data_IF_908874333568
#
_entry.id   IF_908874333568
#
_cell.length_a   1.000
_cell.length_b   1.000
_cell.length_c   1.000
_cell.angle_alpha   90.00
_cell.angle_beta   90.00
_cell.angle_gamma   90.00
#
_symmetry.space_group_name_H-M   'P 1'
#
loop_
_entity.id
_entity.type
_entity.pdbx_description
1 polymer ?
#
# COMPACT_ATOMS: atom_id res chain seq x y z
N UNK A 1 6.90 -13.09 14.08
CA UNK A 1 8.42 -14.05 13.34
C UNK A 1 8.57 -14.74 12.16
N UNK A 2 9.01 -14.37 11.49
CA UNK A 2 8.78 -14.76 9.81
C UNK A 2 8.43 -16.11 9.74
N UNK A 3 7.81 -16.66 9.11
CA UNK A 3 7.63 -18.48 8.97
C UNK A 3 7.65 -18.92 7.57
N UNK A 4 8.30 -19.35 7.09
CA UNK A 4 8.22 -20.10 5.52
C UNK A 4 7.28 -20.80 5.39
N UNK A 5 6.67 -20.81 4.27
CA UNK A 5 5.54 -21.90 3.92
C UNK A 5 5.83 -22.65 2.89
N UNK A 6 6.23 -23.94 3.29
CA UNK A 6 7.23 -24.46 1.97
C UNK A 6 6.41 -24.83 1.05
N UNK A 7 5.15 -25.36 0.69
CA UNK A 7 3.98 -25.33 -0.33
C UNK A 7 3.68 -23.66 -1.12
N UNK A 8 3.52 -22.75 -0.52
CA UNK A 8 3.23 -21.31 -1.32
C UNK A 8 4.69 -20.60 -1.42
N UNK A 9 5.71 -21.66 -0.90
CA UNK A 9 7.28 -20.84 -1.10
C UNK A 9 7.39 -19.53 -0.55
N UNK A 10 6.67 -18.96 0.40
CA UNK A 10 6.74 -17.77 0.86
C UNK A 10 6.99 -17.72 1.97
N UNK A 11 7.72 -16.14 2.78
CA UNK A 11 7.29 -16.08 4.50
C UNK A 11 6.13 -15.73 4.99
N UNK A 12 5.27 -16.14 6.10
CA UNK A 12 4.48 -14.97 6.45
C UNK A 12 5.26 -14.76 7.68
N UNK A 13 4.19 -13.60 8.01
CA UNK A 13 4.75 -12.82 9.52
C UNK A 13 3.73 -12.57 10.70
N UNK A 14 3.38 -13.96 11.44
CA UNK A 14 2.72 -14.03 12.41
C UNK A 14 3.32 -14.09 13.79
N UNK A 15 2.76 -14.62 14.65
CA UNK A 15 3.25 -14.53 16.12
C UNK A 15 3.31 -12.73 16.58
N UNK A 16 1.55 -12.70 16.66
CA UNK A 16 1.24 -10.78 17.45
C UNK A 16 1.19 -10.96 18.63
N UNK A 17 0.97 -11.91 18.86
CA UNK A 17 0.75 -12.04 20.72
C UNK A 17 1.53 -11.73 21.17
N UNK A 18 3.29 -12.06 20.82
CA UNK A 18 4.38 -11.46 21.61
C UNK A 18 4.16 -9.92 22.06
N UNK A 19 3.28 -9.39 20.93
CA UNK A 19 2.96 -7.54 21.31
C UNK A 19 1.39 -7.52 22.44
N UNK A 20 1.40 -8.88 23.25
CA UNK A 20 -0.21 -8.50 24.00
C UNK A 20 0.62 -8.18 25.64
N UNK A 21 0.32 -8.01 26.47
CA UNK A 21 0.73 -8.25 28.27
C UNK A 21 0.75 -9.61 28.35
N UNK A 22 2.05 -9.90 29.24
CA UNK A 22 2.48 -11.28 29.43
C UNK A 22 1.23 -12.71 30.35
N UNK A 23 0.50 -11.68 30.84
CA UNK A 23 -0.48 -12.66 31.28
C UNK A 23 -1.23 -12.58 30.59
N UNK A 24 -1.75 -12.19 29.54
CA UNK A 24 -2.99 -12.23 28.54
C UNK A 24 -3.09 -13.52 27.54
N UNK A 25 -4.53 -13.95 27.84
CA UNK A 25 -4.79 -15.37 27.56
C UNK A 25 -4.83 -16.02 26.30
N UNK A 26 -4.31 -15.48 25.22
CA UNK A 26 -4.50 -16.03 23.96
C UNK A 26 -2.59 -16.37 23.37
N UNK A 27 -1.69 -15.66 24.61
CA UNK A 27 -0.26 -16.45 24.41
C UNK A 27 -0.14 -17.63 24.86
N UNK A 28 -0.94 -18.15 25.50
CA UNK A 28 -1.21 -19.90 25.80
C UNK A 28 -2.04 -20.61 25.24
N UNK A 29 -3.02 -20.18 23.91
CA UNK A 29 -3.98 -20.71 23.66
C UNK A 29 -3.74 -21.44 22.24
N UNK A 30 -2.33 -21.85 22.54
CA UNK A 30 -2.01 -22.61 20.94
C UNK A 30 -2.85 -23.66 19.93
N UNK A 31 -3.99 -23.99 20.24
CA UNK A 31 -4.76 -25.09 19.69
C UNK A 31 -5.73 -23.82 18.78
N UNK A 32 -5.59 -22.65 19.11
CA UNK A 32 -6.11 -21.46 18.30
C UNK A 32 -5.86 -20.84 17.52
N UNK A 33 -4.56 -20.97 17.52
CA UNK A 33 -3.37 -20.54 16.32
C UNK A 33 -2.50 -21.29 15.50
N UNK A 34 -1.28 -21.11 15.76
CA UNK A 34 0.01 -21.91 14.87
C UNK A 34 0.32 -23.10 15.96
N UNK A 35 -0.74 -23.33 17.05
CA UNK A 35 -0.10 -24.75 17.46
C UNK A 35 1.14 -24.50 18.39
N UNK A 36 1.69 -23.30 18.89
CA UNK A 36 2.89 -22.41 19.50
C UNK A 36 2.01 -22.04 20.51
N UNK A 37 2.91 -21.72 21.58
CA UNK A 37 2.77 -20.42 22.50
C UNK A 37 3.74 -19.69 22.62
N UNK A 38 3.70 -18.13 22.84
CA UNK A 38 4.12 -17.29 22.54
C UNK A 38 4.92 -15.99 24.04
N UNK A 39 5.56 -17.17 24.61
CA UNK A 39 5.58 -16.39 26.05
C UNK A 39 6.80 -15.09 25.97
N UNK A 40 7.52 -15.70 24.93
CA UNK A 40 8.87 -14.31 24.40
C UNK A 40 7.68 -12.84 24.43
N UNK A 41 8.77 -12.02 24.73
CA UNK A 41 9.06 -10.55 24.71
C UNK A 41 8.45 -10.44 23.10
N UNK A 42 8.29 -9.14 23.26
CA UNK A 42 8.27 -8.35 21.61
C UNK A 42 9.48 -8.11 21.59
N UNK A 43 9.55 -8.56 20.23
CA UNK A 43 11.12 -8.01 19.34
C UNK A 43 11.59 -6.50 19.64
N UNK A 44 12.36 -6.04 20.22
CA UNK A 44 12.99 -4.52 20.34
C UNK A 44 13.45 -4.29 18.89
N UNK A 45 13.28 -2.88 18.83
CA UNK A 45 13.44 -1.67 17.70
C UNK A 45 15.28 -2.27 17.58
N UNK A 46 15.83 -2.32 16.67
CA UNK A 46 17.08 -2.34 16.33
C UNK A 46 17.39 -0.70 16.50
N UNK A 47 18.72 -0.11 17.15
CA UNK A 47 18.81 0.92 17.30
C UNK A 47 19.55 1.33 16.21
N UNK A 48 19.79 2.64 15.75
CA UNK A 48 20.88 3.12 14.73
C UNK A 48 22.35 2.50 14.79
N UNK A 49 23.06 2.96 15.93
CA UNK A 49 24.22 2.18 15.89
C UNK A 49 24.47 0.56 15.70
N UNK A 50 23.26 -0.04 15.72
CA UNK A 50 23.33 -1.38 15.73
C UNK A 50 23.03 -1.47 14.67
N UNK A 51 22.33 -1.15 13.98
CA UNK A 51 22.07 -0.68 12.29
C UNK A 51 23.20 -0.66 11.56
N UNK A 52 23.93 0.44 11.53
CA UNK A 52 25.17 1.11 11.40
C UNK A 52 26.60 0.30 11.17
N UNK A 53 26.37 -0.69 12.72
CA UNK A 53 27.37 -1.82 13.00
C UNK A 53 27.37 -2.64 11.80
N UNK A 54 26.21 -3.29 11.30
CA UNK A 54 25.29 -4.75 10.49
C UNK A 54 25.90 -3.82 9.21
N UNK A 55 26.39 -2.64 8.43
CA UNK A 55 26.85 -2.36 7.56
C UNK A 55 28.40 -1.92 7.24
N UNK A 56 29.25 -1.90 8.27
CA UNK A 56 30.20 -1.70 8.88
C UNK A 56 30.98 -2.90 7.98
N UNK A 57 32.17 -2.59 7.13
CA UNK A 57 33.07 -3.62 6.54
C UNK A 57 32.39 -4.13 5.18
N UNK A 58 31.48 -4.12 4.82
CA UNK A 58 30.36 -4.10 3.19
C UNK A 58 30.43 -3.30 2.44
N UNK A 59 31.16 -3.94 1.23
CA UNK A 59 31.05 -3.12 0.11
C UNK A 59 29.44 -3.17 -1.07
N UNK A 60 28.60 -2.20 -0.89
CA UNK A 60 28.17 -2.05 -1.76
C UNK A 60 28.24 -1.88 -3.01
N UNK A 61 28.31 -2.87 -4.35
CA UNK A 61 27.97 -2.53 -5.12
C UNK A 61 26.78 -1.78 -5.99
N UNK A 62 26.34 -0.38 -6.43
CA UNK A 62 25.83 0.35 -6.38
C UNK A 62 25.58 0.33 -8.72
N UNK A 63 24.54 -0.64 -9.21
CA UNK A 63 24.23 -0.49 -10.51
C UNK A 63 24.27 -2.12 -10.70
N UNK A 64 23.24 -2.29 -12.09
CA UNK A 64 23.80 -4.10 -12.60
C UNK A 64 25.29 -3.87 -12.96
N UNK A 65 25.56 -5.12 -12.77
CA UNK A 65 27.08 -5.64 -13.25
C UNK A 65 26.72 -5.85 -15.04
N UNK A 66 26.63 -4.88 -16.03
CA UNK A 66 26.61 -5.19 -17.22
C UNK A 66 27.48 -6.66 -17.82
N UNK A 67 27.11 -7.64 -17.46
CA UNK A 67 27.87 -8.98 -17.97
C UNK A 67 28.25 -8.51 -19.55
N UNK A 68 29.51 -8.08 -19.52
CA UNK A 68 30.13 -7.86 -21.06
C UNK A 68 30.55 -9.30 -21.41
N UNK A 69 29.82 -9.88 -22.34
CA UNK A 69 30.16 -11.25 -23.12
C UNK A 69 31.49 -11.40 -23.33
N UNK A 70 32.43 -12.03 -22.61
CA UNK A 70 33.81 -11.96 -23.42
C UNK A 70 34.19 -12.49 -24.94
N UNK A 71 33.98 -11.80 -26.07
CA UNK A 71 34.56 -12.30 -27.50
C UNK A 71 35.62 -12.94 -27.50
N UNK A 72 34.79 -14.28 -27.65
CA UNK A 72 35.59 -15.56 -28.26
C UNK A 72 36.44 -15.05 -29.61
N UNK A 73 37.72 -15.52 -29.94
CA UNK A 73 37.86 -15.17 -31.07
C UNK A 73 37.42 -16.24 -32.19
N UNK A 74 37.03 -16.12 -33.28
CA UNK A 74 36.51 -17.13 -34.04
C UNK A 74 36.19 -16.97 -35.66
N UNK A 75 37.19 -16.67 -36.85
CA UNK A 75 37.05 -16.97 -38.05
C UNK A 75 36.07 -16.25 -38.83
N UNK A 76 36.60 -15.43 -40.51
CA UNK A 76 35.51 -14.66 -41.04
C UNK A 76 35.04 -15.99 -42.02
N UNK A 77 33.80 -15.11 -42.33
CA UNK A 77 33.75 -15.23 -43.59
C UNK A 77 32.09 -14.56 -43.83
N UNK A 78 31.50 -14.49 -44.75
CA UNK A 78 31.78 -13.64 -45.62
C UNK A 78 30.79 -13.31 -46.70
N UNK A 79 30.11 -11.43 -47.32
CA UNK A 79 29.46 -11.27 -48.40
C UNK A 79 27.98 -11.23 -48.16
N UNK A 80 27.11 -10.91 -48.64
CA UNK A 80 26.95 -10.09 -49.62
C UNK A 80 25.61 -9.36 -48.90
N UNK A 81 25.00 -7.80 -49.52
CA UNK A 81 23.96 -7.05 -49.72
C UNK A 81 22.46 -7.27 -49.01
N UNK A 82 22.37 -6.00 -48.78
CA UNK A 82 20.97 -5.38 -48.48
C UNK A 82 19.85 -5.12 -47.40
N UNK A 83 18.90 -4.04 -47.82
CA UNK A 83 18.19 -3.53 -47.13
C UNK A 83 16.64 -3.87 -46.82
N UNK A 84 16.29 -3.46 -45.34
CA UNK A 84 15.08 -4.18 -45.58
C UNK A 84 14.61 -2.83 -43.40
N UNK A 85 13.82 -2.66 -43.81
CA UNK A 85 12.94 -1.77 -42.45
C UNK A 85 12.02 -2.66 -42.00
N UNK A 86 11.91 -2.33 -40.27
CA UNK A 86 10.77 -2.30 -39.47
C UNK A 86 11.56 -2.09 -37.83
N UNK A 87 9.71 -2.03 -37.26
CA UNK A 87 10.30 -1.71 -35.93
C UNK A 87 10.66 -2.16 -34.68
N UNK A 88 10.31 -1.67 -33.38
CA UNK A 88 10.89 -1.84 -32.23
C UNK A 88 9.77 -3.81 -32.00
N UNK A 89 10.42 -4.46 -31.82
CA UNK A 89 9.92 -5.80 -31.59
C UNK A 89 10.15 -6.48 -30.07
N UNK A 90 9.04 -6.55 -29.37
CA UNK A 90 9.10 -6.76 -27.76
C UNK A 90 9.89 -7.98 -27.58
N UNK A 91 10.96 -8.11 -26.65
CA UNK A 91 11.76 -9.27 -26.42
C UNK A 91 11.55 -10.37 -25.12
N UNK A 92 10.74 -10.90 -25.75
CA UNK A 92 10.46 -12.33 -24.76
C UNK A 92 11.62 -12.55 -23.76
N UNK A 93 12.03 -12.83 -23.00
CA UNK A 93 12.63 -13.43 -21.60
C UNK A 93 12.69 -15.08 -21.94
N UNK A 94 13.52 -15.28 -22.34
CA UNK A 94 13.95 -16.91 -22.80
C UNK A 94 14.44 -17.43 -20.81
N UNK A 95 13.35 -18.54 -21.08
CA UNK A 95 13.97 -19.41 -19.36
C UNK A 95 14.92 -19.80 -19.35
N UNK A 96 16.23 -19.96 -18.56
CA UNK A 96 17.06 -20.39 -18.48
C UNK A 96 17.09 -22.07 -18.14
N UNK A 97 17.99 -23.41 -18.17
CA UNK A 97 17.60 -24.83 -18.35
C UNK A 97 17.22 -25.08 -16.95
N UNK A 98 16.79 -25.98 -16.60
CA UNK A 98 16.66 -26.99 -15.39
C UNK A 98 17.84 -27.45 -15.35
N UNK A 99 18.56 -27.31 -13.84
CA UNK A 99 19.15 -27.96 -13.84
C UNK A 99 18.71 -29.00 -12.16
N UNK A 100 18.56 -30.78 -12.60
CA UNK A 100 17.78 -31.53 -11.29
C UNK A 100 18.39 -31.78 -10.25
N UNK A 101 17.72 -31.94 -8.79
CA UNK A 101 18.05 -32.52 -7.79
C UNK A 101 19.16 -32.83 -7.54
N UNK A 102 19.78 -32.40 -6.62
CA UNK A 102 20.69 -33.14 -5.35
C UNK A 102 20.66 -32.69 -3.84
N UNK A 103 19.98 -33.60 -2.99
CA UNK A 103 20.34 -33.26 -1.25
C UNK A 103 20.19 -31.69 -0.53
N UNK A 104 18.48 -32.08 -0.12
CA UNK A 104 18.70 -30.64 0.82
C UNK A 104 19.48 -30.66 1.62
N UNK A 105 20.87 -29.71 1.51
CA UNK A 105 21.80 -29.87 2.60
C UNK A 105 20.63 -28.66 3.74
N UNK A 106 20.68 -28.78 5.21
CA UNK A 106 20.44 -27.53 5.59
C UNK A 106 20.56 -26.23 5.51
N UNK A 107 20.23 -25.35 5.20
CA UNK A 107 20.89 -23.93 4.49
C UNK A 107 21.59 -23.60 5.83
N UNK A 108 22.52 -22.83 6.23
CA UNK A 108 22.96 -22.49 7.47
C UNK A 108 21.99 -21.01 7.45
N UNK A 109 22.16 -21.30 8.94
CA UNK A 109 21.46 -19.74 9.47
C UNK A 109 21.84 -18.25 8.92
N UNK A 110 20.97 -17.60 8.20
CA UNK A 110 21.15 -16.39 7.47
C UNK A 110 21.60 -15.18 8.79
N UNK A 111 22.88 -14.85 9.12
CA UNK A 111 23.24 -13.87 9.72
C UNK A 111 22.17 -12.44 9.58
N UNK A 112 21.46 -11.96 10.50
CA UNK A 112 20.62 -10.98 10.18
C UNK A 112 21.66 -9.58 8.94
N UNK A 113 22.70 -9.40 9.37
CA UNK A 113 23.42 -8.88 8.67
C UNK A 113 23.19 -9.51 6.75
N UNK A 114 23.03 -10.54 6.26
CA UNK A 114 22.93 -11.03 5.43
C UNK A 114 21.42 -11.04 4.51
N UNK A 115 20.75 -10.10 4.96
CA UNK A 115 19.56 -9.42 4.75
C UNK A 115 20.17 -7.95 3.66
N UNK A 116 20.77 -7.17 3.95
CA UNK A 116 21.34 -5.90 3.32
C UNK A 116 21.99 -6.19 1.97
N UNK A 117 21.04 -6.06 1.59
CA UNK A 117 21.42 -6.40 0.05
C UNK A 117 22.22 -5.16 -1.09
N UNK A 118 22.11 -3.68 -0.16
CA UNK A 118 22.17 -2.23 -0.28
C UNK A 118 22.26 -1.71 0.72
N UNK A 119 23.09 -0.60 0.48
CA UNK A 119 23.32 0.58 1.65
C UNK A 119 22.16 1.55 0.73
N UNK A 120 21.65 2.71 1.43
CA UNK A 120 21.27 3.73 1.05
C UNK A 120 21.94 5.27 1.56
N UNK A 121 21.76 5.89 0.53
CA UNK A 121 23.30 7.04 0.91
C UNK A 121 22.50 8.14 2.39
N UNK A 122 21.31 7.56 2.52
CA UNK A 122 20.39 8.11 4.31
C UNK A 122 21.79 7.93 5.06
N UNK A 123 22.14 6.54 5.27
CA UNK A 123 23.37 6.10 6.28
C UNK A 123 24.45 6.83 6.19
N UNK A 124 24.96 7.51 5.13
CA UNK A 124 26.32 8.72 5.47
C UNK A 124 25.97 9.60 6.06
N UNK A 125 24.82 10.02 6.04
CA UNK A 125 24.27 10.90 7.39
C UNK A 125 24.71 11.56 8.72
N UNK A 126 25.21 11.92 9.58
CA UNK A 126 26.03 11.90 10.46
C UNK A 126 24.74 11.64 11.90
N UNK A 127 23.58 12.45 11.25
CA UNK A 127 22.44 12.07 12.10
C UNK A 127 22.01 10.59 12.07
N UNK A 128 21.87 10.31 11.33
CA UNK A 128 21.21 8.65 10.76
C UNK A 128 21.07 8.29 12.54
N UNK A 129 22.07 7.71 12.96
CA UNK A 129 22.63 6.97 14.02
C UNK A 129 21.38 7.36 15.21
N UNK A 130 21.08 8.65 15.35
CA UNK A 130 20.32 9.41 15.98
C UNK A 130 19.07 9.41 15.67
N UNK A 131 18.37 9.56 14.49
CA UNK A 131 17.08 9.47 13.71
C UNK A 131 16.64 8.37 14.45
N UNK A 132 15.43 8.83 15.13
CA UNK A 132 14.40 7.73 16.13
C UNK A 132 13.49 7.25 14.69
N UNK A 133 12.92 7.81 13.88
CA UNK A 133 12.08 7.47 12.96
C UNK A 133 12.48 6.63 11.31
N UNK A 134 13.28 5.50 11.83
CA UNK A 134 14.37 5.10 10.26
C UNK A 134 14.14 4.29 9.72
N UNK A 135 12.74 4.09 9.84
CA UNK A 135 11.77 3.04 8.70
C UNK A 135 11.22 4.03 8.05
N UNK A 136 10.13 5.14 8.49
CA UNK A 136 9.55 5.86 8.00
C UNK A 136 8.25 4.93 7.35
N UNK A 137 7.77 3.91 7.42
CA UNK A 137 7.05 3.50 7.01
C UNK A 137 5.79 3.81 6.11
N UNK A 138 5.53 3.73 4.69
CA UNK A 138 4.78 3.96 3.94
C UNK A 138 3.17 3.48 4.26
N UNK A 139 2.23 4.10 4.62
CA UNK A 139 1.25 4.06 5.32
C UNK A 139 0.42 3.50 4.33
N UNK A 140 0.70 4.61 3.04
CA UNK A 140 -0.26 4.45 1.73
C UNK A 140 -0.21 3.27 1.10
N UNK A 141 0.88 2.84 0.85
CA UNK A 141 1.14 1.50 0.02
C UNK A 141 0.70 0.50 1.20
N UNK A 142 1.17 0.17 2.92
CA UNK A 142 0.64 -0.43 3.58
C UNK A 142 -0.76 -0.97 3.50
N UNK A 143 -1.70 0.15 3.64
CA UNK A 143 -3.22 0.18 3.47
C UNK A 143 -3.33 -0.12 2.46
N UNK A 144 -2.95 0.05 1.13
CA UNK A 144 -3.57 -0.20 -0.10
C UNK A 144 -3.02 -1.75 -0.22
N UNK A 145 -1.83 -2.62 0.24
CA UNK A 145 -1.92 -3.47 0.37
C UNK A 145 -2.32 -4.48 1.44
N UNK A 146 -3.21 -4.57 2.49
CA UNK A 146 -3.89 -4.54 3.59
C UNK A 146 -5.40 -4.67 2.69
N UNK A 147 -5.57 -3.46 1.92
CA UNK A 147 -7.05 -3.94 1.72
C UNK A 147 -7.09 -4.60 -0.19
N UNK A 148 -5.96 -4.50 -0.82
CA UNK A 148 -5.72 -5.36 -1.84
C UNK A 148 -5.82 -7.27 -1.23
N UNK A 149 -5.31 -7.32 -0.53
CA UNK A 149 -5.10 -8.23 1.10
C UNK A 149 -6.58 -9.52 0.78
N UNK A 150 -7.17 -7.96 1.26
CA UNK A 150 -8.76 -8.36 2.46
C UNK A 150 -9.65 -8.48 0.95
N UNK A 151 -9.67 -7.97 -0.19
CA UNK A 151 -10.60 -8.23 -0.98
C UNK A 151 -10.32 -9.37 -1.66
N UNK A 152 -8.88 -9.28 -2.06
CA UNK A 152 -8.79 -10.59 -2.89
C UNK A 152 -9.11 -11.94 -2.83
N UNK A 153 -8.95 -12.03 -1.19
CA UNK A 153 -9.32 -13.50 -0.69
C UNK A 153 -11.34 -13.43 -0.04
N UNK A 154 -11.61 -12.15 0.24
CA UNK A 154 -12.91 -11.63 0.44
C UNK A 154 -13.80 -12.38 -0.47
N UNK A 155 -13.17 -11.97 -2.23
CA UNK A 155 -14.02 -12.33 -3.35
C UNK A 155 -13.10 -13.20 -4.06
N UNK A 156 -12.46 -13.84 -3.16
CA UNK A 156 -11.56 -15.19 -3.83
C UNK A 156 -10.86 -14.88 -5.45
N UNK A 157 -10.61 -13.83 -5.87
CA UNK A 157 -9.86 -13.31 -6.69
C UNK A 157 -8.79 -14.22 -7.26
N UNK A 158 -8.73 -14.78 -8.58
CA UNK A 158 -7.45 -15.81 -8.91
C UNK A 158 -6.46 -14.56 -8.75
N UNK A 159 -5.23 -15.64 -8.62
CA UNK A 159 -3.83 -14.44 -8.15
C UNK A 159 -3.51 -13.56 -7.08
N UNK A 160 -4.68 -13.26 -6.86
CA UNK A 160 -4.67 -12.39 -5.50
C UNK A 160 -5.01 -12.87 -4.23
N UNK A 161 -6.25 -13.95 -4.14
CA UNK A 161 -7.19 -14.47 -3.48
C UNK A 161 -5.45 -15.38 -2.26
N UNK A 162 -6.56 -15.41 -0.58
CA UNK A 162 -4.38 -16.02 -0.40
C UNK A 162 -4.97 -17.41 0.20
N UNK A 163 -6.60 -17.37 -0.68
CA UNK A 163 -6.53 -18.97 0.40
C UNK A 163 -6.49 -20.16 -1.10
N UNK A 164 -5.92 -20.27 -1.57
CA UNK A 164 -5.36 -21.22 -3.03
C UNK A 164 -4.45 -22.23 -2.91
N UNK A 165 -4.93 -23.13 -3.34
CA UNK A 165 -4.69 -24.43 -2.66
C UNK A 165 -3.03 -24.52 -2.03
N UNK A 166 -1.78 -24.14 -2.43
CA UNK A 166 -0.50 -24.12 -1.78
C UNK A 166 -0.85 -23.70 -0.48
N UNK A 167 -1.77 -22.53 -0.06
CA UNK A 167 -1.98 -21.55 1.11
C UNK A 167 -2.77 -22.87 1.88
N UNK A 168 -3.78 -23.98 1.67
CA UNK A 168 -4.82 -24.89 2.08
C UNK A 168 -3.42 -26.31 2.53
N UNK A 169 -2.32 -26.30 1.85
CA UNK A 169 -1.63 -27.74 1.60
C UNK A 169 -0.48 -27.15 2.43
N UNK A 170 -0.49 -25.97 3.11
CA UNK A 170 0.57 -25.49 4.37
C UNK A 170 0.14 -25.50 5.65
N UNK A 171 -1.39 -25.92 5.81
CA UNK A 171 -2.09 -25.86 7.19
C UNK A 171 -1.86 -27.18 7.28
N UNK A 172 -1.80 -28.16 6.65
CA UNK A 172 -1.73 -29.71 6.55
C UNK A 172 0.01 -30.12 7.43
N UNK A 173 0.71 -29.12 6.94
CA UNK A 173 2.17 -29.02 6.74
C UNK A 173 2.60 -28.00 8.29
N UNK A 174 1.70 -26.99 8.62
CA UNK A 174 1.86 -26.70 10.08
C UNK A 174 0.77 -27.27 10.94
N UNK A 175 0.18 -28.55 10.55
CA UNK A 175 -1.00 -29.31 11.83
C UNK A 175 -2.05 -28.56 12.28
N UNK A 176 -2.55 -27.50 11.38
CA UNK A 176 -3.58 -26.67 11.80
C UNK A 176 -4.94 -26.77 11.39
N UNK A 177 -6.08 -26.43 11.52
CA UNK A 177 -7.39 -26.17 11.31
C UNK A 177 -7.92 -27.08 10.13
N UNK A 178 -7.76 -28.25 10.20
CA UNK A 178 -7.89 -29.79 9.34
C UNK A 178 -9.39 -29.43 8.53
N UNK A 179 -10.34 -29.07 8.90
CA UNK A 179 -11.24 -28.97 8.32
C UNK A 179 -11.53 -27.82 7.23
N UNK A 180 -10.44 -26.92 7.17
CA UNK A 180 -9.79 -26.57 6.10
C UNK A 180 -8.94 -27.05 4.96
N UNK A 181 -8.53 -28.40 5.35
CA UNK A 181 -6.99 -28.80 4.28
C UNK A 181 -7.67 -29.63 3.23
N UNK A 182 -7.03 -29.66 2.27
CA UNK A 182 -7.47 -30.04 0.73
C UNK A 182 -7.98 -31.39 1.35
N UNK A 183 -8.69 -32.04 0.18
CA UNK A 183 -9.41 -33.42 0.84
C UNK A 183 -9.34 -34.08 -1.05
N UNK A 184 -9.14 -35.36 -1.10
CA UNK A 184 -9.17 -36.13 -2.52
C UNK A 184 -10.90 -36.39 -1.92
N UNK A 185 -11.67 -36.33 -3.26
CA UNK A 185 -13.14 -36.27 -3.25
C UNK A 185 -13.60 -37.42 -4.51
N UNK A 186 -14.40 -38.17 -4.60
CA UNK A 186 -14.94 -39.01 -5.59
C UNK A 186 -14.05 -39.96 -6.99
N UNK A 187 -13.46 -39.02 -7.35
CA UNK A 187 -13.16 -39.02 -8.71
C UNK A 187 -11.47 -38.75 -8.56
N UNK A 188 -10.87 -38.77 -7.17
CA UNK A 188 -9.54 -37.83 -7.30
C UNK A 188 -9.50 -36.92 -7.45
N UNK A 189 -9.82 -35.97 -7.72
CA UNK A 189 -9.95 -34.18 -7.68
C UNK A 189 -9.89 -34.04 -5.99
N UNK A 190 -8.91 -33.05 -5.99
CA UNK A 190 -8.55 -32.45 -4.94
C UNK A 190 -9.73 -31.21 -4.70
N UNK A 191 -10.96 -31.37 -3.38
CA UNK A 191 -11.50 -30.93 -3.60
C UNK A 191 -10.69 -29.56 -2.09
N UNK A 192 -11.49 -28.30 -2.20
CA UNK A 192 -10.99 -27.34 -0.91
C UNK A 192 -12.67 -27.20 -0.51
N UNK A 193 -12.52 -27.21 0.74
CA UNK A 193 -13.46 -26.71 1.36
C UNK A 193 -13.76 -25.42 1.50
N UNK A 194 -15.07 -25.17 1.77
CA UNK A 194 -15.70 -23.36 1.98
C UNK A 194 -14.68 -22.85 2.73
N UNK A 195 -13.92 -21.77 2.87
CA UNK A 195 -13.60 -20.87 4.15
C UNK A 195 -14.50 -19.93 4.49
N UNK A 196 -14.81 -19.83 5.65
CA UNK A 196 -15.79 -18.46 6.34
C UNK A 196 -15.27 -17.49 5.83
N UNK A 197 -14.36 -16.97 5.65
CA UNK A 197 -13.98 -15.80 5.06
C UNK A 197 -13.78 -15.28 3.25
N UNK A 198 -14.19 -16.77 2.37
CA UNK A 198 -14.54 -16.47 1.33
C UNK A 198 -16.07 -16.14 0.97
N UNK A 199 -16.63 -15.22 0.25
CA UNK A 199 -18.23 -14.38 0.36
C UNK A 199 -18.53 -15.40 -1.25
N UNK A 200 -20.18 -16.29 -0.68
CA UNK A 200 -20.83 -16.92 -1.66
C UNK A 200 -21.29 -15.74 -2.91
N UNK A 201 -21.15 -16.19 -3.92
CA UNK A 201 -21.93 -15.68 -5.63
C UNK A 201 -22.73 -14.41 -4.92
N UNK A 202 -23.70 -14.42 -4.23
CA UNK A 202 -24.58 -13.62 -3.74
C UNK A 202 -24.16 -12.31 -3.20
N UNK A 203 -23.61 -12.86 -2.15
CA UNK A 203 -22.49 -11.80 -1.26
C UNK A 203 -21.66 -10.95 -1.88
N UNK A 204 -20.85 -11.28 -3.24
CA UNK A 204 -20.14 -10.86 -4.29
C UNK A 204 -20.82 -10.02 -5.03
N UNK A 205 -22.20 -10.33 -5.55
CA UNK A 205 -23.01 -9.67 -6.37
C UNK A 205 -23.25 -8.05 -5.72
N UNK A 206 -23.53 -8.57 -4.11
CA UNK A 206 -23.77 -7.34 -3.40
C UNK A 206 -22.71 -6.65 -3.17
N UNK A 207 -21.57 -6.95 -3.07
CA UNK A 207 -20.51 -5.94 -2.78
C UNK A 207 -20.23 -5.01 -3.70
N UNK A 208 -20.18 -6.05 -4.98
CA UNK A 208 -19.58 -5.37 -6.00
C UNK A 208 -20.82 -4.42 -6.74
N UNK A 209 -21.70 -4.89 -6.36
CA UNK A 209 -23.05 -3.42 -6.94
C UNK A 209 -23.14 -2.01 -5.64
N UNK A 210 -22.47 -2.59 -4.60
CA UNK A 210 -22.82 -1.58 -3.67
C UNK A 210 -21.51 -0.46 -4.36
N UNK A 211 -20.07 -1.12 -4.53
CA UNK A 211 -18.91 -0.39 -4.59
C UNK A 211 -19.24 0.16 -6.31
N UNK A 212 -19.70 -0.24 -7.08
CA UNK A 212 -20.07 -0.03 -8.32
C UNK A 212 -21.03 1.64 -8.39
N UNK A 213 -21.86 1.29 -7.52
CA UNK A 213 -23.16 2.42 -7.94
C UNK A 213 -22.21 3.66 -6.76
N UNK A 214 -21.57 3.15 -5.71
CA UNK A 214 -21.25 4.30 -4.71
C UNK A 214 -20.52 5.77 -5.52
N UNK A 215 -21.13 6.44 -4.93
CA UNK A 215 -20.52 8.08 -5.69
C UNK A 215 -19.96 8.97 -4.22
N UNK A 216 -18.76 9.20 -4.92
CA UNK A 216 -17.99 10.12 -3.50
C UNK A 216 -18.27 11.65 -4.35
N UNK A 217 -18.08 12.51 -3.05
CA UNK A 217 -17.61 13.88 -3.61
C UNK A 217 -16.54 14.27 -4.44
N UNK A 218 -16.32 15.50 -5.21
CA UNK A 218 -15.29 15.75 -6.25
C UNK A 218 -13.97 15.79 -5.43
N UNK A 219 -13.03 15.16 -6.41
CA UNK A 219 -11.58 15.43 -5.23
C UNK A 219 -11.86 13.68 -4.60
N UNK A 220 -12.55 13.26 -3.82
CA UNK A 220 -12.20 12.16 -3.23
C UNK A 220 -12.23 10.73 -3.57
N UNK A 221 -12.52 10.77 -4.42
CA UNK A 221 -12.36 9.33 -5.22
C UNK A 221 -12.29 9.32 -6.41
N UNK A 222 -11.86 7.75 -7.51
CA UNK A 222 -12.43 8.11 -9.06
C UNK A 222 -13.82 7.73 -8.69
N UNK A 223 -14.18 7.14 -10.13
CA UNK A 223 -15.38 6.41 -10.44
C UNK A 223 -15.19 5.23 -10.18
N UNK A 224 -15.81 4.48 -9.01
CA UNK A 224 -15.72 3.29 -8.81
C UNK A 224 -16.25 2.24 -9.91
N UNK A 225 -17.07 2.68 -10.05
CA UNK A 225 -18.21 1.98 -11.27
C UNK A 225 -17.15 1.85 -12.52
N UNK A 226 -16.23 2.40 -12.93
CA UNK A 226 -15.21 1.63 -13.80
C UNK A 226 -13.88 0.52 -13.20
N UNK A 227 -14.11 0.46 -12.14
CA UNK A 227 -13.00 0.02 -10.92
C UNK A 227 -14.19 -1.84 -11.14
N UNK A 228 -15.08 -1.78 -11.37
CA UNK A 228 -16.19 -3.46 -10.92
C UNK A 228 -16.26 -3.69 -12.16
N UNK A 229 -15.95 -5.36 -12.23
CA UNK A 229 -16.29 -6.06 -13.08
C UNK A 229 -17.33 -7.12 -12.56
N UNK A 230 -18.63 -6.81 -12.92
CA UNK A 230 -19.99 -7.15 -12.58
C UNK A 230 -19.74 -8.78 -13.16
N UNK A 231 -18.67 -9.23 -14.16
CA UNK A 231 -19.53 -10.36 -14.63
C UNK A 231 -18.43 -11.53 -14.11
N UNK A 232 -17.26 -11.25 -13.78
CA UNK A 232 -16.00 -11.99 -12.94
C UNK A 232 -16.23 -11.51 -11.51
N UNK A 233 -17.17 -10.84 -10.59
CA UNK A 233 -17.19 -10.04 -9.58
C UNK A 233 -15.81 -9.42 -8.47
N UNK A 234 -15.45 -8.68 -9.81
CA UNK A 234 -13.87 -8.51 -8.90
C UNK A 234 -13.54 -7.03 -9.29
N UNK A 235 -12.69 -6.48 -8.46
CA UNK A 235 -12.19 -5.22 -8.19
C UNK A 235 -10.69 -5.13 -8.91
N UNK A 236 -10.73 -4.42 -9.99
CA UNK A 236 -9.46 -3.63 -10.57
C UNK A 236 -9.13 -2.12 -10.79
N UNK A 237 -8.04 -1.57 -11.59
CA UNK A 237 -7.79 -0.35 -11.57
C UNK A 237 -8.00 0.93 -10.32
N UNK A 238 -7.97 0.04 -9.15
CA UNK A 238 -7.91 0.90 -7.64
C UNK A 238 -6.41 1.47 -7.60
N UNK A 239 -6.65 3.13 -7.55
CA UNK A 239 -5.47 3.37 -7.15
C UNK A 239 -5.69 3.35 -5.63
N UNK A 240 -4.36 3.70 -4.93
CA UNK A 240 -4.25 3.58 -3.12
C UNK A 240 -4.73 4.60 -2.60
N UNK A 241 -5.73 5.47 -3.20
CA UNK A 241 -6.73 6.45 -2.57
C UNK A 241 -8.16 5.69 -3.26
N UNK A 242 -8.28 5.21 -3.69
CA UNK A 242 -9.52 4.41 -4.07
C UNK A 242 -9.91 3.54 -2.89
N UNK A 243 -8.43 2.47 -3.09
CA UNK A 243 -8.38 1.84 -1.65
C UNK A 243 -8.23 1.86 -0.14
N UNK A 244 -8.02 3.51 -0.04
CA UNK A 244 -8.02 4.10 1.42
C UNK A 244 -9.34 4.50 2.24
N UNK A 245 -10.32 4.87 0.81
CA UNK A 245 -11.89 5.24 0.57
C UNK A 245 -12.67 4.18 1.10
N UNK A 246 -12.36 3.18 0.24
CA UNK A 246 -13.57 1.93 0.40
C UNK A 246 -13.20 1.34 1.87
N UNK A 247 -11.90 1.19 2.21
CA UNK A 247 -11.31 0.48 3.22
C UNK A 247 -11.94 0.84 4.53
N UNK A 248 -11.72 2.63 4.60
CA UNK A 248 -12.60 3.21 6.09
C UNK A 248 -13.75 3.45 6.03
N UNK A 249 -14.20 3.83 4.72
CA UNK A 249 -15.51 4.64 5.21
C UNK A 249 -16.45 3.57 4.66
N UNK A 250 -16.51 2.80 2.95
CA UNK A 250 -17.46 2.34 1.93
C UNK A 250 -17.41 0.64 2.86
N UNK A 251 -16.43 0.06 2.91
CA UNK A 251 -16.14 -1.79 3.33
C UNK A 251 -17.05 -1.97 4.37
N UNK A 252 -16.82 -1.30 5.71
CA UNK A 252 -17.25 -1.88 6.66
C UNK A 252 -19.07 -1.70 6.41
N UNK A 253 -19.04 -0.56 6.15
CA UNK A 253 -20.78 -0.77 5.92
C UNK A 253 -21.64 -1.45 4.74
N UNK A 254 -20.66 -1.64 3.80
CA UNK A 254 -21.13 -2.57 2.90
C UNK A 254 -21.02 -4.24 3.42
N UNK A 255 -19.92 -3.99 4.28
CA UNK A 255 -20.34 -5.49 4.55
C UNK A 255 -21.25 -6.21 6.01
N UNK A 256 -22.17 -5.21 6.45
CA UNK A 256 -22.81 -5.59 7.53
C UNK A 256 -24.15 -5.88 6.67
N UNK A 257 -24.28 -5.90 5.35
CA UNK A 257 -25.29 -6.73 4.57
C UNK A 257 -24.79 -7.98 3.93
N UNK A 258 -23.27 -7.69 3.72
CA UNK A 258 -22.53 -8.77 2.85
C UNK A 258 -21.24 -9.89 3.36
N UNK A 259 -21.12 -9.79 4.43
CA UNK A 259 -20.09 -10.32 5.21
C UNK A 259 -20.04 -11.95 5.10
N UNK A 260 -18.49 -12.25 4.21
CA UNK A 260 -18.83 -13.96 4.65
C UNK A 260 -19.03 -14.88 5.92
N UNK A 261 -18.67 -13.91 7.14
CA UNK A 261 -19.32 -14.44 8.39
C UNK A 261 -19.45 -13.49 9.39
N UNK A 262 -19.36 -13.40 10.72
CA UNK A 262 -19.82 -12.00 11.48
C UNK A 262 -18.21 -11.94 12.02
N UNK A 263 -17.40 -12.78 12.26
CA UNK A 263 -16.09 -13.01 12.71
C UNK A 263 -15.28 -11.72 12.12
N UNK A 264 -14.91 -12.21 10.51
CA UNK A 264 -14.71 -11.44 9.28
C UNK A 264 -15.14 -10.13 9.30
N UNK A 265 -17.07 -9.83 9.54
CA UNK A 265 -17.17 -8.54 9.28
C UNK A 265 -16.22 -7.52 10.60
N UNK A 266 -16.18 -8.34 11.92
CA UNK A 266 -15.96 -7.76 12.83
C UNK A 266 -14.02 -7.01 12.95
N UNK A 267 -13.88 -7.99 12.29
CA UNK A 267 -12.10 -8.07 12.05
C UNK A 267 -12.24 -6.76 10.59
N UNK A 268 -12.87 -6.59 9.87
CA UNK A 268 -12.53 -5.72 8.66
C UNK A 268 -13.38 -4.21 8.91
N UNK A 269 -14.06 -4.40 10.34
CA UNK A 269 -14.55 -3.11 10.54
C UNK A 269 -13.42 -2.56 11.66
N UNK A 270 -12.84 -3.68 12.52
CA UNK A 270 -11.74 -2.91 13.47
C UNK A 270 -10.35 -2.40 13.08
N UNK A 271 -10.13 -3.16 11.54
CA UNK A 271 -8.81 -2.68 10.63
C UNK A 271 -9.27 -1.50 9.86
N UNK A 272 -11.10 -0.97 9.42
CA UNK A 272 -10.84 0.32 9.31
C UNK A 272 -11.15 1.51 9.91
N UNK A 273 -11.38 1.13 11.34
CA UNK A 273 -11.30 1.95 12.54
C UNK A 273 -9.90 2.37 12.91
N UNK A 274 -8.96 1.27 13.04
CA UNK A 274 -7.73 1.36 13.03
C UNK A 274 -7.14 2.27 12.30
N UNK A 275 -7.11 2.02 10.71
CA UNK A 275 -6.51 2.94 9.48
C UNK A 275 -7.21 4.31 10.27
N UNK A 276 -8.84 4.58 10.17
CA UNK A 276 -9.43 5.82 10.21
C UNK A 276 -8.75 6.55 11.43
N UNK A 277 -8.63 5.97 12.55
CA UNK A 277 -8.02 7.02 13.46
C UNK A 277 -6.41 7.28 13.43
N UNK A 278 -5.73 6.30 12.83
CA UNK A 278 -4.16 6.78 12.61
C UNK A 278 -4.07 7.87 11.66
N UNK A 279 -4.63 7.69 10.69
CA UNK A 279 -5.32 8.52 9.45
C UNK A 279 -5.49 10.01 9.83
N UNK A 280 -5.82 9.99 10.80
CA UNK A 280 -6.66 11.31 11.63
C UNK A 280 -6.22 12.52 11.20
N UNK A 281 -5.88 13.64 10.58
CA UNK A 281 -6.01 14.98 10.64
C UNK A 281 -5.31 15.72 11.76
N UNK A 282 -5.59 14.85 13.03
CA UNK A 282 -5.16 15.16 14.76
C UNK A 282 -5.46 13.99 15.54
N UNK A 283 -3.92 13.68 15.98
CA UNK A 283 -4.21 12.78 16.68
C UNK A 283 -3.85 13.06 18.24
N UNK A 284 -4.67 12.21 18.79
CA UNK A 284 -4.60 12.52 20.25
C UNK A 284 -3.60 11.05 21.11
N UNK A 285 -2.34 11.70 21.61
CA UNK A 285 -1.41 10.96 22.11
C UNK A 285 -2.20 9.92 23.39
N UNK A 286 -3.19 9.88 24.12
CA UNK A 286 -3.67 9.61 25.06
C UNK A 286 -4.75 8.24 24.03
N UNK A 287 -5.05 8.56 22.77
CA UNK A 287 -5.62 7.18 22.35
C UNK A 287 -4.76 6.39 21.62
N UNK A 288 -3.38 7.09 21.11
CA UNK A 288 -2.59 6.26 20.71
C UNK A 288 -2.34 4.84 21.35
N UNK A 289 -2.17 4.80 22.68
CA UNK A 289 -1.66 3.45 23.07
C UNK A 289 -2.57 2.60 23.54
N UNK A 290 -4.03 3.12 23.06
CA UNK A 290 -5.52 2.35 23.23
C UNK A 290 -5.47 1.58 21.53
N UNK A 291 -4.99 2.36 20.99
CA UNK A 291 -4.99 1.62 19.35
C UNK A 291 -3.58 0.95 19.22
N UNK A 292 -2.83 1.03 19.77
CA UNK A 292 -1.61 -0.39 20.04
C UNK A 292 -2.20 -1.05 20.46
N UNK A 293 -2.82 -0.94 21.88
CA UNK A 293 -3.79 -2.38 21.83
C UNK A 293 -4.39 -3.07 21.23
N UNK A 294 -5.76 -2.17 20.24
CA UNK A 294 -6.47 -2.73 19.78
C UNK A 294 -5.91 -3.30 17.97
N UNK A 295 -4.98 -2.63 17.68
CA UNK A 295 -4.65 -3.21 15.96
C UNK A 295 -4.09 -4.52 16.97
N UNK A 296 -2.97 -4.79 17.83
CA UNK A 296 -2.06 -6.25 18.46
C UNK A 296 -3.62 -7.14 18.75
N UNK A 297 -4.56 -6.88 19.43
CA UNK A 297 -5.74 -7.97 19.50
C UNK A 297 -6.67 -8.16 18.17
N UNK A 298 -6.79 -7.24 16.96
CA UNK A 298 -7.08 -7.32 15.71
C UNK A 298 -6.28 -8.04 14.93
N UNK A 299 -4.70 -8.06 14.84
CA UNK A 299 -3.77 -8.96 14.62
C UNK A 299 -3.75 -10.59 14.95
N UNK A 300 -4.21 -10.57 15.98
CA UNK A 300 -4.09 -11.82 16.84
C UNK A 300 -5.52 -12.54 16.57
N UNK A 301 -7.00 -11.68 16.63
CA UNK A 301 -8.22 -12.32 16.12
C UNK A 301 -8.45 -12.59 14.85
N UNK A 302 -7.03 -11.65 13.50
CA UNK A 302 -7.29 -12.09 12.30
C UNK A 302 -6.31 -13.75 12.04
N UNK A 303 -5.43 -13.75 12.78
CA UNK A 303 -4.67 -15.18 13.17
C UNK A 303 -5.25 -16.36 13.11
N UNK A 304 -6.48 -16.35 13.93
CA UNK A 304 -7.69 -17.10 14.44
C UNK A 304 -8.34 -17.79 12.87
N UNK A 305 -8.37 -16.61 12.11
CA UNK A 305 -9.83 -16.73 11.15
C UNK A 305 -8.93 -16.77 9.70
N UNK A 306 -8.10 -15.91 9.43
CA UNK A 306 -7.26 -15.86 8.26
C UNK A 306 -6.45 -16.96 8.07
N UNK A 307 -5.88 -17.62 6.67
CA UNK A 307 -4.62 -18.21 7.08
C UNK A 307 -3.14 -17.67 6.81
N UNK A 308 -2.19 -18.38 6.85
CA UNK A 308 -1.39 -18.09 7.58
C UNK A 308 -0.34 -16.72 6.19
N UNK A 309 -1.15 -17.95 5.16
CA UNK A 309 -0.32 -16.88 3.78
C UNK A 309 -1.19 -15.40 3.40
N UNK A 310 -1.97 -15.18 4.42
CA UNK A 310 -2.73 -13.63 4.11
C UNK A 310 -1.25 -13.00 4.89
N UNK A 311 -0.81 -13.17 6.19
CA UNK A 311 -0.10 -12.67 6.85
C UNK A 311 1.66 -12.44 6.73
N UNK A 312 1.29 -11.44 5.38
CA UNK A 312 2.49 -10.84 4.61
C UNK A 312 3.42 -9.56 5.41
N UNK A 313 4.03 -9.25 5.12
CA UNK A 313 5.40 -8.19 5.82
C UNK A 313 3.94 -7.09 5.82
N UNK A 314 3.78 -6.68 4.70
CA UNK A 314 2.91 -5.11 4.55
C UNK A 314 1.62 -5.28 6.39
N UNK A 315 0.78 -6.34 6.18
CA UNK A 315 0.05 -6.84 7.26
C UNK A 315 0.82 -6.61 8.52
N UNK A 316 2.07 -7.38 8.59
CA UNK A 316 2.36 -7.42 10.01
C UNK A 316 2.96 -5.81 10.19
N UNK A 317 3.57 -5.23 9.26
CA UNK A 317 4.18 -3.66 9.35
C UNK A 317 2.90 -2.53 10.40
N UNK A 318 1.85 -3.05 9.82
CA UNK A 318 0.44 -2.83 11.31
C UNK A 318 0.53 -2.55 12.70
N UNK A 319 1.48 -3.31 13.22
CA UNK A 319 1.58 -3.13 14.51
C UNK A 319 2.66 -2.42 14.98
N UNK A 320 3.43 -2.07 14.07
CA UNK A 320 4.39 -0.55 14.29
C UNK A 320 4.09 0.48 13.89
N UNK A 321 2.96 1.14 13.17
CA UNK A 321 2.40 2.02 12.62
C UNK A 321 2.28 3.06 14.08
N UNK A 322 1.72 2.47 15.03
CA UNK A 322 1.27 3.31 15.94
C UNK A 322 2.24 4.01 16.62
N UNK A 323 3.53 3.18 17.06
CA UNK A 323 4.85 3.90 17.07
C UNK A 323 5.48 4.80 16.51
N UNK A 324 5.45 4.52 14.72
CA UNK A 324 5.76 5.50 13.69
C UNK A 324 4.93 6.96 13.84
N UNK A 325 3.65 6.54 14.23
CA UNK A 325 2.81 8.22 14.36
C UNK A 325 3.30 8.98 15.78
N UNK A 326 3.91 8.07 16.73
CA UNK A 326 3.88 8.93 17.90
C UNK A 326 5.52 9.58 18.01
N UNK A 327 6.10 8.71 17.10
CA UNK A 327 7.81 9.01 16.40
C UNK A 327 7.53 10.63 15.16
N UNK A 328 6.77 10.79 14.35
CA UNK A 328 6.78 10.80 13.20
C UNK A 328 5.31 12.06 12.90
N UNK A 329 4.58 11.63 14.28
CA UNK A 329 3.61 13.07 14.10
C UNK A 329 2.15 12.44 12.96
N UNK A 330 1.20 13.01 12.83
CA UNK A 330 0.32 12.66 11.98
C UNK A 330 0.60 12.04 10.42
N UNK A 331 -0.36 10.78 10.00
CA UNK A 331 0.24 10.53 8.87
C UNK A 331 -0.07 11.26 7.82
N UNK A 332 -0.67 12.21 7.85
CA UNK A 332 -0.85 13.07 6.57
C UNK A 332 0.50 14.09 6.04
N UNK A 333 1.52 14.43 7.03
CA UNK A 333 2.34 14.95 6.54
C UNK A 333 3.36 13.63 5.97
N UNK A 334 3.30 12.79 6.41
CA UNK A 334 4.06 11.31 5.85
C UNK A 334 3.64 10.78 4.33
N UNK A 335 2.59 10.83 3.74
CA UNK A 335 2.03 10.49 2.95
C UNK A 335 2.82 10.87 1.85
N UNK A 336 2.59 9.08 0.88
CA UNK A 336 3.70 9.36 -0.51
C UNK A 336 2.61 10.03 -1.27
N UNK A 337 1.43 10.37 -1.52
CA UNK A 337 0.55 10.87 -2.27
C UNK A 337 1.12 12.01 -3.32
N UNK A 338 1.47 13.38 -2.26
CA UNK A 338 1.76 14.46 -2.82
C UNK A 338 3.68 14.13 -4.05
N UNK A 339 4.63 13.44 -3.26
CA UNK A 339 5.64 12.83 -3.99
C UNK A 339 5.69 11.80 -5.12
N UNK A 340 4.82 11.06 -4.87
CA UNK A 340 3.90 10.41 -6.30
C UNK A 340 3.68 11.28 -7.71
N UNK A 341 3.01 11.82 -7.12
CA UNK A 341 1.90 12.75 -8.34
C UNK A 341 3.42 13.88 -8.47
N UNK A 342 4.07 14.20 -7.77
CA UNK A 342 5.42 14.90 -7.86
C UNK A 342 6.25 14.52 -9.38
N UNK A 343 6.63 13.34 -8.54
CA UNK A 343 7.54 12.24 -9.46
C UNK A 343 6.70 12.37 -10.79
N UNK A 344 5.75 11.45 -11.18
CA UNK A 344 4.97 11.43 -12.29
C UNK A 344 5.05 12.67 -12.98
N UNK A 345 5.06 13.65 -12.41
CA UNK A 345 5.34 14.77 -13.59
C UNK A 345 6.82 15.19 -13.81
N UNK A 346 7.76 15.38 -12.91
CA UNK A 346 8.92 15.50 -13.04
C UNK A 346 9.22 14.17 -14.16
N UNK A 347 8.93 12.83 -14.36
CA UNK A 347 8.95 12.28 -15.35
C UNK A 347 8.76 12.58 -16.24
N UNK A 348 7.50 13.15 -16.84
CA UNK A 348 6.56 13.99 -18.03
C UNK A 348 7.77 14.93 -18.76
N UNK A 349 8.58 15.63 -17.91
CA UNK A 349 9.56 16.88 -18.20
C UNK A 349 10.64 15.94 -19.29
N UNK A 350 10.97 14.38 -19.04
CA UNK A 350 12.29 13.95 -19.42
C UNK A 350 12.07 13.58 -20.70
N UNK A 351 12.18 14.36 -21.66
CA UNK A 351 12.25 14.16 -23.16
C UNK A 351 13.47 13.52 -23.69
N UNK A 352 14.46 14.13 -23.32
CA UNK A 352 15.85 13.44 -23.86
C UNK A 352 16.44 12.24 -22.31
N UNK A 353 16.35 11.05 -22.50
CA UNK A 353 16.77 10.19 -21.18
C UNK A 353 18.28 9.69 -21.35
N UNK A 354 19.15 10.28 -22.38
CA UNK A 354 20.83 10.08 -22.00
C UNK A 354 21.11 11.59 -20.82
N UNK A 355 20.11 12.14 -20.53
CA UNK A 355 20.61 13.61 -19.93
C UNK A 355 19.17 13.55 -18.81
N UNK A 356 18.57 13.12 -18.32
CA UNK A 356 17.37 13.21 -17.52
C UNK A 356 16.93 14.46 -16.46
N UNK A 357 18.34 14.48 -15.42
CA UNK A 357 18.58 15.89 -15.19
C UNK A 357 18.25 17.02 -15.59
N UNK A 358 19.13 17.48 -17.25
CA UNK A 358 19.41 18.28 -17.66
C UNK A 358 18.04 18.35 -18.43
N UNK A 359 17.20 17.46 -18.89
CA UNK A 359 15.86 17.32 -19.61
C UNK A 359 15.06 18.07 -18.97
N UNK A 360 14.93 17.57 -17.11
CA UNK A 360 13.64 18.22 -16.37
C UNK A 360 13.97 19.39 -15.56
N UNK A 361 15.71 19.74 -16.07
CA UNK A 361 15.47 21.18 -15.55
C UNK A 361 15.20 22.50 -16.98
N UNK A 362 15.47 21.79 -17.63
CA UNK A 362 14.84 22.30 -18.76
C UNK A 362 13.55 22.74 -19.08
N UNK A 363 12.77 21.34 -19.01
CA UNK A 363 11.44 21.07 -19.12
C UNK A 363 10.85 22.08 -17.92
N UNK A 364 11.04 22.46 -16.81
CA UNK A 364 10.66 22.65 -15.50
C UNK A 364 10.81 24.39 -15.73
N UNK A 365 11.96 24.87 -16.41
CA UNK A 365 12.13 26.27 -16.60
C UNK A 365 10.85 26.90 -18.09
N UNK A 366 11.27 25.83 -18.24
CA UNK A 366 9.84 26.30 -19.93
C UNK A 366 8.44 26.31 -19.21
N UNK A 367 8.26 25.11 -17.99
CA UNK A 367 6.86 25.35 -17.62
C UNK A 367 6.52 26.61 -16.62
N UNK A 368 7.79 26.93 -16.17
CA UNK A 368 7.59 28.07 -15.47
C UNK A 368 7.10 29.26 -15.91
N UNK A 369 8.23 29.58 -17.45
CA UNK A 369 7.89 31.06 -18.25
C UNK A 369 6.67 30.46 -18.75
N UNK A 370 5.89 29.83 -18.90
CA UNK A 370 4.48 29.16 -19.92
C UNK A 370 3.64 29.54 -18.44
N UNK A 371 3.83 28.91 -17.48
CA UNK A 371 2.76 29.30 -15.84
C UNK A 371 3.00 31.43 -15.70
N UNK A 372 3.61 31.74 -15.86
CA UNK A 372 4.27 32.93 -15.92
C UNK A 372 3.57 34.00 -17.06
N UNK A 373 4.10 33.65 -18.37
CA UNK A 373 3.30 34.16 -19.31
C UNK A 373 1.63 33.93 -19.30
N UNK A 374 1.32 32.68 -18.99
CA UNK A 374 -0.10 32.85 -18.85
C UNK A 374 -0.97 33.32 -17.69
N UNK A 375 -0.41 34.40 -16.92
CA UNK A 375 -1.10 35.22 -16.47
C UNK A 375 -1.76 36.31 -17.43
N UNK A 376 -1.06 36.83 -18.48
CA UNK A 376 -0.62 37.61 -19.35
C UNK A 376 -1.48 37.39 -20.52
N UNK A 377 -2.28 36.01 -20.62
CA UNK A 377 -2.60 35.74 -21.96
C UNK A 377 -4.78 35.75 -21.83
N UNK A 378 -4.79 36.54 -22.55
CA UNK A 378 -6.31 35.99 -23.09
C UNK A 378 -7.14 34.40 -23.07
N UNK A 379 -8.00 34.08 -22.78
CA UNK A 379 -8.46 33.17 -22.71
C UNK A 379 -8.86 32.32 -21.77
N UNK A 380 -8.65 30.78 -22.21
CA UNK A 380 -8.18 29.62 -21.00
C UNK A 380 -6.53 28.79 -20.45
N UNK A 381 -6.33 29.63 -19.35
CA UNK A 381 -5.28 29.19 -18.81
C UNK A 381 -5.25 28.66 -17.95
N UNK A 382 -3.75 28.20 -17.19
CA UNK A 382 -3.61 27.76 -16.12
C UNK A 382 -4.34 28.43 -14.61
N UNK A 383 -4.71 29.53 -14.64
CA UNK A 383 -4.98 30.31 -13.98
C UNK A 383 -6.67 30.64 -14.42
N UNK A 384 -7.04 30.73 -15.63
CA UNK A 384 -8.19 31.13 -15.71
C UNK A 384 -9.74 30.19 -16.18
N UNK A 385 -8.94 29.00 -16.09
CA UNK A 385 -9.66 27.65 -16.37
C UNK A 385 -10.65 27.44 -15.57
N UNK A 386 -12.32 27.53 -15.44
CA UNK A 386 -12.74 26.64 -14.53
C UNK A 386 -12.70 26.17 -13.99
N UNK A 387 -13.23 25.95 -12.64
CA UNK A 387 -13.22 24.27 -11.49
C UNK A 387 -14.38 23.64 -12.25
N UNK A 388 -13.66 21.94 -12.29
CA UNK A 388 -14.31 21.12 -12.70
C UNK A 388 -15.66 20.88 -12.41
N UNK A 389 -16.29 21.43 -10.98
CA UNK A 389 -17.12 21.98 -10.20
C UNK A 389 -17.10 23.39 -10.13
N UNK A 390 -17.98 24.42 -11.10
CA UNK A 390 -17.71 25.72 -10.78
C UNK A 390 -18.74 25.97 -9.42
N UNK A 391 -17.85 26.04 -8.30
CA UNK A 391 -19.29 26.85 -7.21
C UNK A 391 -19.87 28.39 -7.31
N UNK A 392 -20.38 28.21 -6.66
CA UNK A 392 -21.34 29.91 -7.12
C UNK A 392 -19.88 31.05 -6.84
N UNK A 393 -18.67 30.44 -5.71
CA UNK A 393 -17.89 31.16 -5.33
C UNK A 393 -16.58 30.83 -6.15
N UNK A 394 -16.74 30.16 -6.73
CA UNK A 394 -15.28 30.43 -7.98
C UNK A 394 -15.64 31.59 -8.46
N UNK A 395 -16.62 32.50 -9.28
CA UNK A 395 -17.19 33.65 -9.23
C UNK A 395 -16.03 35.06 -8.86
N UNK A 396 -15.55 35.07 -7.80
CA UNK A 396 -14.80 35.63 -7.13
C UNK A 396 -12.94 35.77 -7.19
N UNK A 397 -12.45 34.64 -7.76
CA UNK A 397 -11.24 33.97 -7.88
C UNK A 397 -10.60 35.07 -8.93
N UNK A 398 -9.88 36.50 -8.73
CA UNK A 398 -9.69 36.93 -9.68
C UNK A 398 -9.47 38.53 -9.40
N UNK A 399 -9.53 39.23 -7.90
CA UNK A 399 -9.44 40.05 -7.35
C UNK A 399 -8.53 40.27 -6.28
N UNK A 400 -7.70 39.40 -5.89
CA UNK A 400 -6.52 39.34 -4.83
C UNK A 400 -5.40 37.83 -4.92
N UNK A 401 -4.28 38.50 -5.03
CA UNK A 401 -3.06 37.52 -4.71
C UNK A 401 -3.12 36.17 -3.56
N UNK A 402 -4.03 36.05 -2.63
CA UNK A 402 -4.20 36.04 -1.60
C UNK A 402 -5.60 35.19 -1.09
N UNK A 403 -6.54 34.68 -2.10
CA UNK A 403 -7.82 34.13 -1.84
C UNK A 403 -7.65 33.21 -0.91
N UNK A 404 -8.03 33.21 0.19
CA UNK A 404 -8.13 32.16 1.34
C UNK A 404 -9.41 32.01 2.19
N UNK A 405 -10.30 32.33 0.65
CA UNK A 405 -11.96 32.39 1.12
C UNK A 405 -12.29 31.16 1.98
N UNK A 406 -12.80 31.35 2.80
CA UNK A 406 -13.57 29.55 3.69
C UNK A 406 -14.31 29.12 2.94
N UNK A 407 -14.32 27.53 2.94
CA UNK A 407 -15.33 26.66 2.16
C UNK A 407 -16.49 26.83 2.94
N UNK A 408 -17.78 26.61 3.02
CA UNK A 408 -18.80 26.42 3.74
C UNK A 408 -19.26 24.80 3.45
N UNK A 409 -19.50 24.27 4.69
CA UNK A 409 -19.19 22.57 4.72
C UNK A 409 -21.38 23.09 5.27
N UNK A 410 -21.58 22.21 3.86
CA UNK A 410 -22.94 21.58 3.76
C UNK A 410 -23.78 22.74 2.51
N UNK A 411 -25.40 22.67 2.82
CA UNK A 411 -25.75 23.61 1.84
C UNK A 411 -25.65 25.25 2.32
N UNK A 412 -25.02 25.90 1.69
CA UNK A 412 -24.81 27.34 1.28
C UNK A 412 -26.24 27.82 1.37
N UNK A 413 -26.54 28.89 2.53
CA UNK A 413 -27.97 29.05 2.55
C UNK A 413 -27.40 31.24 2.57
N UNK A 414 -27.45 31.87 1.07
CA UNK A 414 -27.41 33.37 1.49
C UNK A 414 -28.50 34.09 2.54
N UNK A 415 -27.64 34.34 3.57
CA UNK A 415 -28.33 35.35 4.76
C UNK A 415 -28.04 36.74 4.49
N UNK A 416 -27.50 36.95 3.48
CA UNK A 416 -27.59 38.77 2.40
C UNK A 416 -26.34 39.04 2.05
N UNK A 417 -26.44 40.12 1.31
CA UNK A 417 -25.57 40.62 0.37
C UNK A 417 -24.96 41.31 1.66
N UNK A 418 -23.47 41.16 1.56
CA UNK A 418 -22.62 42.16 2.46
C UNK A 418 -22.33 43.02 1.43
N UNK A 419 -21.66 44.61 1.44
CA UNK A 419 -21.17 45.55 0.93
C UNK A 419 -19.58 44.82 1.25
N UNK A 420 -18.48 45.19 -0.08
CA UNK A 420 -17.39 45.06 0.00
C UNK A 420 -16.82 45.24 0.95
N UNK A 421 -16.85 46.32 1.54
CA UNK A 421 -16.29 46.85 2.96
C UNK A 421 -16.38 45.96 4.19
N UNK A 422 -17.62 45.94 4.23
CA UNK A 422 -17.96 45.12 5.16
C UNK A 422 -17.21 43.15 5.05
N UNK A 423 -17.93 43.19 3.55
CA UNK A 423 -17.33 41.85 3.50
C UNK A 423 -15.28 41.73 3.55
N UNK A 424 -15.19 42.51 3.32
CA UNK A 424 -13.30 42.54 3.91
C UNK A 424 -12.94 42.66 5.39
N UNK A 425 -13.71 43.66 6.03
CA UNK A 425 -14.02 43.45 7.17
C UNK A 425 -13.98 41.96 8.20
N UNK A 426 -14.82 41.40 7.40
CA UNK A 426 -15.52 39.92 7.98
C UNK A 426 -14.06 39.21 7.87
N UNK A 427 -13.55 38.78 6.18
CA UNK A 427 -12.31 38.39 6.08
C UNK A 427 -11.23 38.64 7.16
N UNK A 428 -11.20 40.19 7.41
CA UNK A 428 -9.77 40.04 8.51
C UNK A 428 -10.08 39.60 9.61
N UNK A 429 -11.14 39.45 10.42
CA UNK A 429 -11.77 39.30 11.62
C UNK A 429 -11.75 37.71 11.72
N UNK A 430 -11.78 36.88 10.31
CA UNK A 430 -11.77 35.38 10.61
C UNK A 430 -10.40 34.92 10.06
N UNK A 431 -8.93 36.21 9.65
CA UNK A 431 -7.62 35.37 9.44
C UNK A 431 -6.98 36.45 10.78
N UNK A 432 -7.86 36.82 11.68
CA UNK A 432 -6.88 37.49 12.69
C UNK A 432 -6.71 36.37 14.20
N UNK A 433 -7.29 35.46 14.60
CA UNK A 433 -7.10 34.42 15.13
C UNK A 433 -6.63 32.74 14.65
#
# INVERSE_FOLDING_TARGET
>A
RSYWLNKSKKFCYMGHRRWLPQNHVFRRRKKEFDNTEEMELAPITMSGSSALRMLQGRVFVLGKKVVVAKKGKGKKKGKDSEKGTEGPEKQKRKRAPNKKSGNVARKPEKKPEDCFKKKSIFFDLEYWEHNKLRHNLDVMHIEKNVFENLIGTLLDIDSKTKDGLNARLDLGEIGIRSSLQPHEGDKGKTELPHAPFNMYKEKKEILCTVIKNCRTPDGCASNFSRCVNMKELTLTGLKSHDCHVILQDILPVALLHCYPSKDVMILVVELANFFKKLCSKVLDFSELDKLQESIVKTLCNMEKVFLPSFFTVMVHLMVHLVEEAKLGGPVHYRWMYPLERSFVWLKSLVRNRAYPEGSIAEGYTVEECLTFCSRFLEGTTRFTRTSRNPDPSDNTKGMYMFDSVGEPIGKAVTIGQLDDRLLVQAHRCVLRH
#
